data_IF_750668475454
#
_entry.id   IF_750668475454
#
_cell.length_a   1.000
_cell.length_b   1.000
_cell.length_c   1.000
_cell.angle_alpha   90.00
_cell.angle_beta   90.00
_cell.angle_gamma   90.00
#
_symmetry.space_group_name_H-M   'P 1'
#
loop_
_entity.id
_entity.type
_entity.pdbx_description
1 polymer ?
#
# COMPACT_ATOMS: atom_id res chain seq x y z
N UNK A 1 6.06 43.41 -4.79
CA UNK A 1 5.78 41.40 -5.08
C UNK A 1 5.85 41.08 -3.52
N UNK A 2 4.93 40.55 -3.14
CA UNK A 2 4.83 39.74 -1.97
C UNK A 2 4.50 38.64 -2.32
N UNK A 3 5.43 37.49 -2.61
CA UNK A 3 5.70 36.14 -2.71
C UNK A 3 6.30 35.58 -1.88
N UNK A 4 5.32 34.51 -1.84
CA UNK A 4 5.72 33.02 -1.39
C UNK A 4 5.42 33.35 0.54
N UNK A 5 4.78 32.45 1.05
CA UNK A 5 3.97 32.18 2.76
C UNK A 5 5.69 31.12 2.65
N UNK A 6 6.26 30.91 3.69
CA UNK A 6 7.43 30.28 3.93
C UNK A 6 6.62 28.83 3.78
N UNK A 7 6.23 27.97 3.25
CA UNK A 7 6.00 26.44 2.69
C UNK A 7 6.63 25.47 3.55
N UNK A 8 5.61 25.38 4.79
CA UNK A 8 6.35 24.38 6.04
C UNK A 8 6.17 22.73 5.55
N UNK A 9 5.89 22.16 4.50
CA UNK A 9 4.87 21.31 3.54
C UNK A 9 6.09 20.10 4.14
N UNK A 10 7.41 20.25 4.62
CA UNK A 10 7.73 19.02 4.86
C UNK A 10 7.25 18.42 6.25
N UNK A 11 7.14 18.54 7.54
CA UNK A 11 6.55 18.03 8.14
C UNK A 11 5.41 17.34 7.25
N UNK A 12 4.45 18.56 7.11
CA UNK A 12 2.99 17.56 6.46
C UNK A 12 3.32 16.56 5.70
N UNK A 13 4.02 16.46 4.66
CA UNK A 13 4.33 15.23 3.77
C UNK A 13 4.76 14.20 3.91
N UNK A 14 5.24 14.14 5.34
CA UNK A 14 6.28 13.12 6.34
C UNK A 14 4.95 12.40 6.94
N UNK A 15 4.34 13.20 7.78
CA UNK A 15 3.09 13.01 8.59
C UNK A 15 2.01 12.34 7.92
N UNK A 16 1.49 12.85 6.26
CA UNK A 16 1.09 12.40 5.28
C UNK A 16 0.84 10.82 5.12
N UNK A 17 2.47 10.89 5.13
CA UNK A 17 2.63 9.68 4.43
C UNK A 17 2.82 8.36 5.66
N UNK A 18 2.86 8.45 6.29
CA UNK A 18 2.75 8.11 7.63
C UNK A 18 1.40 7.47 7.57
N UNK A 19 0.13 8.41 7.66
CA UNK A 19 -1.20 8.30 7.82
C UNK A 19 -1.49 6.88 6.79
N UNK A 20 -0.96 7.64 5.33
CA UNK A 20 -1.25 6.68 4.48
C UNK A 20 -1.29 5.13 4.64
N UNK A 21 0.19 4.94 5.07
CA UNK A 21 0.86 3.76 5.43
C UNK A 21 0.21 3.07 6.62
N UNK A 22 -0.05 3.41 7.32
CA UNK A 22 -0.78 3.32 8.25
C UNK A 22 -2.46 2.69 8.22
N UNK A 23 -3.12 3.70 7.36
CA UNK A 23 -4.28 3.11 6.83
C UNK A 23 -3.98 1.89 5.99
N UNK A 24 -3.34 2.26 5.30
CA UNK A 24 -3.02 0.70 4.02
C UNK A 24 -2.79 -0.64 4.98
N UNK A 25 -1.60 -0.13 6.10
CA UNK A 25 -1.43 -1.16 6.65
C UNK A 25 -2.93 -1.87 7.57
N UNK A 26 -3.91 -1.01 8.24
CA UNK A 26 -5.13 -1.89 8.98
C UNK A 26 -5.76 -2.36 7.66
N UNK A 27 -5.82 -1.55 6.43
CA UNK A 27 -6.75 -2.53 5.76
C UNK A 27 -6.28 -3.81 5.26
N UNK A 28 -4.86 -3.84 4.99
CA UNK A 28 -4.37 -5.29 4.83
C UNK A 28 -4.14 -6.03 5.83
N UNK A 29 -4.20 -5.47 7.23
CA UNK A 29 -4.15 -6.53 7.58
C UNK A 29 -5.55 -7.25 8.06
N UNK A 30 -7.00 -6.43 7.90
CA UNK A 30 -8.57 -6.72 7.90
C UNK A 30 -8.80 -7.51 6.55
N UNK A 31 -8.18 -7.76 5.81
CA UNK A 31 -8.34 -7.98 4.35
C UNK A 31 -7.44 -9.81 5.04
N UNK A 32 -6.18 -9.76 5.53
CA UNK A 32 -5.88 -11.16 6.14
C UNK A 32 -6.95 -11.76 6.52
N UNK A 33 -7.12 -11.58 7.89
CA UNK A 33 -8.42 -11.43 8.93
C UNK A 33 -9.50 -12.18 8.43
N UNK A 34 -9.97 -11.50 7.00
CA UNK A 34 -11.32 -11.95 6.34
C UNK A 34 -10.93 -12.94 5.50
N UNK A 35 -9.73 -13.14 4.75
CA UNK A 35 -9.31 -14.28 4.51
C UNK A 35 -9.22 -15.90 4.98
N UNK A 36 -8.91 -15.56 6.23
CA UNK A 36 -8.83 -16.52 7.32
C UNK A 36 -10.28 -16.83 7.63
N UNK A 37 -11.12 -16.15 7.99
CA UNK A 37 -12.57 -16.72 8.29
C UNK A 37 -13.38 -16.95 7.20
N UNK A 38 -13.16 -16.35 5.97
CA UNK A 38 -13.50 -17.43 4.88
C UNK A 38 -13.05 -19.07 4.90
N UNK A 39 -12.05 -18.84 4.88
CA UNK A 39 -10.97 -20.24 5.60
C UNK A 39 -11.51 -21.19 6.01
N UNK A 40 -11.90 -20.37 7.67
CA UNK A 40 -12.36 -21.39 8.86
C UNK A 40 -13.42 -21.59 8.47
N UNK A 41 -14.87 -20.95 7.49
CA UNK A 41 -15.92 -21.64 7.57
C UNK A 41 -16.15 -22.32 6.41
N UNK A 42 -15.50 -22.17 5.35
CA UNK A 42 -15.30 -23.47 4.49
C UNK A 42 -14.87 -24.70 5.13
N UNK A 43 -13.77 -24.93 5.52
CA UNK A 43 -13.23 -26.22 6.63
C UNK A 43 -14.88 -26.45 7.18
N UNK A 44 -15.05 -26.00 8.22
CA UNK A 44 -16.14 -26.34 8.81
C UNK A 44 -17.35 -26.64 8.22
N UNK A 45 -17.61 -26.06 6.81
CA UNK A 45 -18.44 -26.40 6.31
C UNK A 45 -18.50 -28.01 5.49
N UNK A 46 -17.33 -28.19 5.26
CA UNK A 46 -16.55 -28.90 4.58
C UNK A 46 -17.02 -30.82 5.44
N UNK A 47 -16.32 -30.18 6.61
CA UNK A 47 -16.58 -31.44 7.77
C UNK A 47 -17.97 -31.73 7.90
N UNK A 48 -18.71 -30.42 8.14
CA UNK A 48 -20.60 -30.73 8.36
C UNK A 48 -20.91 -31.69 6.86
N UNK A 49 -20.61 -31.32 5.74
CA UNK A 49 -20.40 -31.92 4.31
C UNK A 49 -20.25 -33.78 4.89
N UNK A 50 -19.13 -33.61 4.93
CA UNK A 50 -18.39 -34.73 4.99
C UNK A 50 -19.57 -35.74 6.24
N UNK A 51 -19.29 -35.22 6.91
CA UNK A 51 -19.87 -35.97 8.88
C UNK A 51 -21.48 -36.36 7.76
N UNK A 52 -22.22 -35.59 7.35
CA UNK A 52 -23.47 -35.78 6.71
C UNK A 52 -23.80 -37.49 5.24
N UNK A 53 -22.52 -36.50 4.86
CA UNK A 53 -22.60 -37.65 3.46
C UNK A 53 -22.60 -38.77 4.44
N UNK A 54 -21.58 -39.38 5.40
CA UNK A 54 -21.21 -40.46 6.06
C UNK A 54 -22.79 -41.13 6.81
N UNK A 55 -22.84 -40.44 7.53
CA UNK A 55 -24.52 -40.74 7.92
C UNK A 55 -25.52 -41.00 7.12
N UNK A 56 -25.50 -40.34 6.24
CA UNK A 56 -26.90 -41.06 5.16
C UNK A 56 -26.04 -42.16 4.27
N UNK A 57 -25.09 -42.17 4.03
CA UNK A 57 -24.59 -43.52 3.60
C UNK A 57 -24.60 -44.75 4.21
N UNK A 58 -24.23 -44.68 5.55
CA UNK A 58 -24.52 -45.25 6.87
C UNK A 58 -25.81 -45.87 6.97
N UNK A 59 -26.97 -44.94 6.91
CA UNK A 59 -28.67 -45.14 6.85
C UNK A 59 -28.81 -46.01 5.69
N UNK A 60 -28.49 -45.55 4.05
CA UNK A 60 -28.80 -46.01 2.76
C UNK A 60 -28.66 -47.80 3.24
N UNK A 61 -27.16 -48.05 3.26
CA UNK A 61 -26.69 -49.15 3.90
C UNK A 61 -27.05 -50.67 4.67
N UNK A 62 -27.14 -49.42 5.35
CA UNK A 62 -28.20 -50.01 6.45
C UNK A 62 -29.76 -50.79 6.31
N UNK A 63 -30.36 -49.85 5.32
CA UNK A 63 -31.50 -50.88 5.23
C UNK A 63 -31.35 -51.33 3.89
N UNK A 64 -30.18 -50.69 2.79
CA UNK A 64 -30.07 -52.19 1.36
C UNK A 64 -29.87 -53.14 1.71
N UNK A 65 -29.01 -53.66 3.05
CA UNK A 65 -28.41 -54.68 3.51
C UNK A 65 -29.24 -56.21 3.97
N UNK A 66 -30.89 -55.49 4.20
CA UNK A 66 -31.75 -56.40 4.59
C UNK A 66 -32.33 -57.50 3.45
N UNK A 67 -32.43 -58.41 3.70
CA UNK A 67 -32.62 -59.60 3.10
C UNK A 67 -34.46 -59.47 3.05
N UNK A 68 -34.95 -59.18 3.87
CA UNK A 68 -36.35 -58.68 3.67
C UNK A 68 -37.07 -58.00 2.71
N UNK A 69 -36.06 -57.03 1.96
CA UNK A 69 -36.27 -56.51 0.96
C UNK A 69 -35.75 -56.67 -0.34
N UNK A 70 -35.22 -58.22 -0.49
CA UNK A 70 -34.20 -58.53 -1.79
C UNK A 70 -35.92 -59.52 -1.76
N UNK A 71 -36.83 -58.92 -2.11
CA UNK A 71 -38.11 -60.56 -2.67
C UNK A 71 -37.80 -60.29 -4.52
N UNK A 72 -37.68 -62.01 -4.92
CA UNK A 72 -37.65 -62.36 -6.13
C UNK A 72 -39.18 -62.77 -6.21
N UNK A 73 -40.11 -61.94 -7.23
CA UNK A 73 -41.35 -62.13 -7.11
C UNK A 73 -40.87 -62.53 -8.88
N UNK A 74 -41.57 -63.77 -9.09
CA UNK A 74 -41.46 -64.11 -10.27
C UNK A 74 -42.93 -64.48 -10.88
N UNK A 75 -43.43 -63.38 -10.41
CA UNK A 75 -45.10 -63.04 -10.74
C UNK A 75 -46.04 -62.04 -10.90
N UNK A 76 -45.99 -61.65 -12.33
CA UNK A 76 -47.16 -60.22 -11.72
C UNK A 76 -46.67 -58.72 -11.55
N UNK A 77 -46.37 -57.94 -13.00
CA UNK A 77 -47.17 -57.01 -13.34
C UNK A 77 -47.10 -55.41 -12.84
N UNK A 78 -47.17 -55.57 -11.47
CA UNK A 78 -47.09 -54.21 -10.59
C UNK A 78 -46.06 -53.92 -9.58
N UNK A 79 -45.14 -52.44 -10.40
CA UNK A 79 -44.25 -52.75 -9.61
C UNK A 79 -44.17 -52.16 -7.89
N UNK A 80 -43.68 -53.56 -7.49
CA UNK A 80 -43.79 -53.78 -6.02
C UNK A 80 -42.99 -52.85 -4.66
N UNK A 81 -43.98 -52.62 -4.06
CA UNK A 81 -43.32 -51.36 -2.93
C UNK A 81 -41.63 -51.37 -2.88
N UNK A 82 -41.27 -53.02 -2.87
CA UNK A 82 -40.26 -52.81 -2.74
C UNK A 82 -38.69 -52.28 -3.37
N UNK A 83 -39.48 -52.31 -4.78
CA UNK A 83 -38.70 -51.85 -6.01
C UNK A 83 -38.65 -49.85 -5.89
N UNK A 84 -39.55 -49.62 -5.63
CA UNK A 84 -39.61 -48.24 -5.52
C UNK A 84 -39.07 -48.13 -3.80
N UNK A 85 -38.99 -49.13 -2.95
CA UNK A 85 -38.00 -48.73 -1.59
C UNK A 85 -36.41 -48.40 -2.11
N UNK A 86 -35.94 -49.90 -2.77
CA UNK A 86 -34.65 -49.80 -3.61
C UNK A 86 -34.37 -48.72 -3.93
N UNK A 87 -35.39 -47.46 -5.36
CA UNK A 87 -34.64 -47.15 -6.10
C UNK A 87 -34.99 -45.82 -5.12
N UNK A 88 -35.83 -45.45 -4.06
CA UNK A 88 -35.47 -44.24 -3.02
C UNK A 88 -34.04 -44.19 -2.44
N UNK A 89 -33.14 -45.60 -1.92
CA UNK A 89 -32.71 -45.92 -1.04
C UNK A 89 -31.15 -45.10 -2.23
N UNK A 90 -31.01 -45.88 -3.39
CA UNK A 90 -30.22 -45.64 -4.07
C UNK A 90 -30.12 -44.18 -4.74
N UNK A 91 -31.36 -43.19 -4.62
CA UNK A 91 -31.03 -41.93 -4.27
C UNK A 91 -30.83 -41.27 -3.89
N UNK A 92 -30.96 -41.55 -2.42
CA UNK A 92 -30.40 -40.76 -1.45
C UNK A 92 -28.87 -41.32 -0.88
N UNK A 93 -28.36 -42.69 -1.29
CA UNK A 93 -26.71 -43.17 -1.87
C UNK A 93 -26.04 -42.24 -2.97
N UNK A 94 -27.07 -41.85 -3.70
CA UNK A 94 -26.47 -40.90 -4.21
C UNK A 94 -26.70 -39.53 -4.48
N UNK A 95 -27.05 -39.10 -3.18
CA UNK A 95 -26.67 -37.60 -2.93
C UNK A 95 -25.70 -38.04 -1.92
N UNK A 96 -25.32 -38.34 -0.90
CA UNK A 96 -24.76 -38.93 -0.25
C UNK A 96 -23.26 -38.79 -0.91
N UNK A 97 -23.25 -39.57 -1.78
CA UNK A 97 -21.76 -39.51 -2.79
C UNK A 97 -21.08 -38.05 -3.03
N UNK A 98 -22.53 -37.07 -3.84
CA UNK A 98 -22.57 -35.93 -4.51
C UNK A 98 -22.19 -35.11 -3.49
N UNK A 99 -22.25 -35.17 -1.95
CA UNK A 99 -22.30 -34.32 -0.50
C UNK A 99 -20.40 -34.35 -0.65
N UNK A 100 -20.07 -36.15 -0.89
CA UNK A 100 -18.81 -36.70 -0.34
C UNK A 100 -17.86 -35.58 -1.45
N UNK A 101 -18.06 -35.54 -2.52
CA UNK A 101 -17.44 -34.87 -3.70
C UNK A 101 -17.03 -33.38 -3.00
N UNK A 102 -18.34 -32.84 -3.00
CA UNK A 102 -18.67 -31.37 -2.37
C UNK A 102 -17.99 -31.16 -1.43
N UNK A 103 -17.63 -31.88 -0.52
CA UNK A 103 -16.64 -31.66 0.51
C UNK A 103 -15.39 -31.58 0.56
N UNK A 104 -14.98 -32.59 -0.13
CA UNK A 104 -13.54 -32.78 -0.82
C UNK A 104 -13.14 -31.15 -1.76
N UNK A 105 -14.19 -30.73 -2.85
CA UNK A 105 -14.42 -29.63 -3.34
C UNK A 105 -13.80 -28.54 -2.75
N UNK A 106 -15.04 -28.53 -1.30
CA UNK A 106 -14.59 -27.40 -0.61
C UNK A 106 -13.09 -27.29 0.09
N UNK A 107 -12.50 -28.17 0.57
CA UNK A 107 -11.34 -28.57 0.93
C UNK A 107 -10.13 -28.05 0.17
N UNK A 108 -10.62 -27.76 -1.32
CA UNK A 108 -9.29 -27.52 -2.11
C UNK A 108 -10.35 -25.85 -2.54
N UNK A 109 -10.70 -25.09 -2.07
CA UNK A 109 -11.19 -23.97 -1.87
C UNK A 109 -10.28 -23.33 -0.64
N UNK A 110 -10.40 -24.15 0.57
CA UNK A 110 -9.26 -23.67 1.85
C UNK A 110 -7.61 -23.81 1.14
N UNK A 111 -7.30 -24.23 0.68
CA UNK A 111 -6.46 -24.20 0.02
C UNK A 111 -5.97 -23.19 -0.90
N UNK A 112 -7.17 -22.92 -1.85
CA UNK A 112 -7.00 -21.62 -2.71
C UNK A 112 -6.92 -20.47 -1.66
N UNK A 113 -7.93 -20.37 -0.41
CA UNK A 113 -7.96 -19.24 0.23
C UNK A 113 -6.27 -19.16 0.93
N UNK A 114 -5.75 -20.06 1.37
CA UNK A 114 -4.49 -20.24 2.45
C UNK A 114 -3.68 -19.73 1.26
N UNK A 115 -3.69 -20.24 -0.08
CA UNK A 115 -2.54 -19.81 -0.77
C UNK A 115 -2.88 -18.21 -1.17
N UNK A 116 -4.16 -17.86 -1.43
CA UNK A 116 -4.00 -16.25 -1.18
C UNK A 116 -3.95 -15.36 -0.52
N UNK A 117 -4.22 -15.67 0.91
CA UNK A 117 -3.67 -15.11 2.10
C UNK A 117 -2.03 -15.08 2.08
N UNK A 118 -1.36 -16.27 1.65
CA UNK A 118 0.44 -16.00 1.24
C UNK A 118 0.66 -15.10 0.30
N UNK A 119 0.22 -15.05 -0.34
CA UNK A 119 0.33 -14.44 -2.12
C UNK A 119 0.03 -12.36 -1.41
N UNK A 120 -1.14 -12.34 -0.88
CA UNK A 120 -1.14 -11.06 -0.26
C UNK A 120 -0.23 -10.31 0.31
N UNK A 121 0.04 -11.03 1.96
CA UNK A 121 1.08 -10.71 2.50
C UNK A 121 2.63 -10.79 2.01
N UNK A 122 2.62 -11.73 0.93
CA UNK A 122 4.10 -11.56 0.09
C UNK A 122 4.05 -10.15 -0.73
N UNK A 123 2.73 -9.91 -1.67
CA UNK A 123 2.78 -8.68 -2.22
C UNK A 123 2.30 -7.22 -1.31
N UNK A 124 1.89 -7.49 -0.41
CA UNK A 124 2.02 -6.30 0.66
C UNK A 124 3.40 -5.86 0.94
N UNK A 125 4.12 -7.01 1.53
CA UNK A 125 5.46 -6.89 1.98
C UNK A 125 6.47 -5.90 0.46
N UNK A 126 6.59 -6.41 -0.64
CA UNK A 126 7.07 -5.54 -1.60
C UNK A 126 6.25 -3.98 -1.85
N UNK A 127 5.02 -4.13 -1.97
CA UNK A 127 4.54 -2.85 -2.10
C UNK A 127 4.72 -1.79 -1.08
N UNK A 128 4.97 -2.19 0.25
CA UNK A 128 5.54 -1.37 1.59
C UNK A 128 7.13 -1.18 1.34
N UNK A 129 7.96 -1.62 0.91
CA UNK A 129 9.55 -1.54 0.47
C UNK A 129 9.53 -0.34 -0.70
N UNK A 130 9.20 -0.89 -1.68
CA UNK A 130 8.62 0.06 -2.81
C UNK A 130 8.38 1.52 -2.60
N UNK A 131 6.97 1.25 -1.29
CA UNK A 131 6.30 2.62 -0.95
C UNK A 131 7.08 3.67 -0.38
N UNK A 132 8.37 2.74 1.02
CA UNK A 132 9.15 3.47 1.42
C UNK A 132 10.28 3.98 0.61
N UNK A 133 10.88 3.38 -0.13
CA UNK A 133 12.15 3.82 -1.41
C UNK A 133 11.47 5.05 -1.87
N UNK A 134 10.58 4.78 -2.47
CA UNK A 134 9.56 5.94 -3.12
C UNK A 134 9.90 7.53 -2.22
N UNK A 135 9.48 6.55 -1.34
CA UNK A 135 9.00 8.32 -0.06
C UNK A 135 10.68 8.72 0.17
N UNK A 136 11.49 8.12 0.53
CA UNK A 136 12.89 8.42 0.41
C UNK A 136 13.45 9.20 -0.78
N UNK A 137 13.38 8.86 -2.05
CA UNK A 137 13.57 9.39 -3.33
C UNK A 137 12.95 10.99 -3.32
N UNK A 138 11.57 10.81 -3.15
CA UNK A 138 10.83 12.10 -2.87
C UNK A 138 11.02 13.26 -1.83
N UNK A 139 11.01 12.52 -0.47
CA UNK A 139 12.34 13.43 0.75
C UNK A 139 13.55 13.93 0.34
N UNK A 140 14.60 13.45 -0.53
CA UNK A 140 15.46 13.67 -0.72
C UNK A 140 14.99 14.65 -2.23
N UNK A 141 14.27 14.33 -2.82
CA UNK A 141 14.48 15.39 -3.86
C UNK A 141 13.78 16.97 -3.68
N UNK A 142 12.28 16.87 -2.71
CA UNK A 142 12.12 18.03 -1.54
C UNK A 142 13.03 18.50 -1.05
N UNK A 143 14.23 18.07 -0.74
CA UNK A 143 15.24 18.76 0.54
C UNK A 143 16.31 18.93 -0.73
N UNK A 144 16.37 18.77 -1.96
CA UNK A 144 17.11 19.72 -3.19
C UNK A 144 16.51 20.58 -3.65
N UNK A 145 15.44 20.27 -3.74
CA UNK A 145 14.60 21.76 -3.95
C UNK A 145 14.31 23.06 -3.38
N UNK A 146 13.62 22.56 -1.96
CA UNK A 146 14.39 23.42 -1.06
C UNK A 146 15.84 24.35 -1.10
N UNK A 147 16.62 23.92 -1.24
CA UNK A 147 17.94 23.73 -1.05
C UNK A 147 18.11 24.87 -2.44
N UNK A 148 17.52 24.22 -3.20
CA UNK A 148 18.39 25.10 -4.72
C UNK A 148 17.31 26.56 -4.65
N UNK A 149 16.00 26.89 -4.05
CA UNK A 149 14.87 27.57 -3.79
C UNK A 149 15.98 28.66 -3.34
N UNK A 150 16.46 28.08 -2.11
CA UNK A 150 16.89 29.61 -0.84
C UNK A 150 18.64 29.69 -1.66
N UNK A 151 19.14 28.92 -2.50
CA UNK A 151 20.27 29.79 -3.16
C UNK A 151 20.00 30.95 -4.20
N UNK A 152 18.72 30.54 -5.07
CA UNK A 152 18.07 31.38 -5.70
C UNK A 152 17.58 32.54 -4.93
N UNK A 153 16.38 33.14 -4.11
CA UNK A 153 16.80 34.06 -3.12
C UNK A 153 17.79 34.91 -2.77
N UNK A 154 19.11 33.81 -2.38
CA UNK A 154 19.93 34.55 -2.34
C UNK A 154 20.80 35.80 -3.14
N UNK A 155 21.13 34.56 -4.48
CA UNK A 155 21.27 34.97 -5.79
C UNK A 155 20.78 36.24 -6.02
N UNK A 156 19.13 36.29 -5.84
CA UNK A 156 18.73 37.42 -6.78
C UNK A 156 18.64 38.67 -5.76
N UNK A 157 18.75 38.41 -4.16
CA UNK A 157 19.18 39.55 -3.22
C UNK A 157 20.37 40.07 -3.31
N UNK A 158 21.49 39.47 -3.59
CA UNK A 158 22.39 39.92 -4.49
C UNK A 158 22.46 40.55 -5.40
N UNK A 159 21.89 40.08 -6.71
CA UNK A 159 21.51 40.79 -7.69
C UNK A 159 21.37 42.27 -7.67
N UNK A 160 19.93 42.31 -6.95
CA UNK A 160 19.27 43.65 -6.50
C UNK A 160 19.98 44.62 -6.05
N UNK A 161 21.32 43.59 -5.16
CA UNK A 161 22.19 44.72 -4.41
C UNK A 161 22.69 45.69 -5.53
N UNK A 162 23.44 44.81 -6.06
CA UNK A 162 24.80 44.95 -7.04
C UNK A 162 24.25 46.24 -7.86
N UNK A 163 22.66 46.00 -8.43
CA UNK A 163 22.51 47.03 -9.17
C UNK A 163 21.61 48.40 -8.83
N UNK A 164 21.25 48.04 -7.37
CA UNK A 164 21.60 49.16 -6.92
C UNK A 164 22.31 50.13 -6.66
N UNK A 165 23.39 49.40 -5.93
CA UNK A 165 24.74 49.69 -5.92
C UNK A 165 25.48 51.00 -7.08
N UNK A 166 25.46 49.92 -8.53
CA UNK A 166 25.86 50.86 -10.04
C UNK A 166 24.96 51.69 -9.66
N UNK A 167 23.71 52.09 -9.68
CA UNK A 167 22.89 53.04 -10.00
C UNK A 167 23.19 54.28 -8.70
N UNK A 168 23.40 54.06 -7.38
CA UNK A 168 24.21 54.53 -6.76
C UNK A 168 25.43 55.31 -7.20
N UNK A 169 26.65 54.32 -7.47
CA UNK A 169 27.85 55.04 -8.07
C UNK A 169 27.96 56.54 -9.04
N UNK A 170 27.30 56.20 -10.06
CA UNK A 170 27.25 57.66 -10.54
C UNK A 170 26.97 58.85 -9.49
N UNK A 171 25.81 59.02 -8.10
CA UNK A 171 25.48 60.15 -7.63
C UNK A 171 26.23 60.32 -6.69
N UNK A 172 26.94 59.03 -6.08
CA UNK A 172 28.60 59.18 -5.16
C UNK A 172 29.41 59.93 -5.86
N UNK A 173 30.01 59.52 -7.35
CA UNK A 173 30.80 59.88 -8.07
C UNK A 173 30.81 61.62 -8.42
N UNK A 174 29.48 61.56 -8.60
CA UNK A 174 28.99 63.49 -8.61
C UNK A 174 29.18 63.73 -7.18
N UNK A 175 28.56 63.14 -6.15
CA UNK A 175 28.78 63.71 -5.13
C UNK A 175 30.79 64.08 -4.32
N UNK A 176 31.54 62.92 -5.02
CA UNK A 176 32.52 63.42 -4.83
C UNK A 176 33.76 64.44 -5.60
N UNK A 177 32.96 64.60 -6.99
CA UNK A 177 33.56 65.41 -7.14
C UNK A 177 32.79 67.00 -6.88
N UNK A 178 31.59 67.19 -6.45
CA UNK A 178 30.93 67.88 -5.86
C UNK A 178 31.37 68.51 -4.50
N UNK A 179 32.37 67.26 -3.77
CA UNK A 179 32.55 67.82 -2.02
C UNK A 179 33.81 68.56 -2.75
N UNK A 180 34.19 68.26 -3.59
CA UNK A 180 35.49 69.41 -4.11
C UNK A 180 36.74 68.47 -3.27
N UNK A 181 36.42 67.13 -3.01
CA UNK A 181 38.11 66.89 -2.20
C UNK A 181 38.77 66.43 -2.94
N UNK A 182 40.00 67.61 -2.72
CA UNK A 182 40.94 68.13 -3.64
C UNK A 182 41.60 66.88 -3.56
N UNK A 183 41.73 66.29 -4.99
CA UNK A 183 41.85 65.07 -5.24
C UNK A 183 43.73 64.85 -5.20
N UNK A 184 44.21 66.04 -5.23
CA UNK A 184 45.51 66.85 -4.75
C UNK A 184 46.11 66.63 -3.22
N UNK A 185 45.19 66.95 -2.31
CA UNK A 185 45.19 66.44 -0.84
C UNK A 185 45.09 65.01 -0.62
N UNK A 186 44.00 64.49 -0.80
CA UNK A 186 43.84 63.28 -0.39
C UNK A 186 45.33 62.24 -1.41
N UNK A 187 45.73 62.44 -2.72
CA UNK A 187 46.68 62.11 -3.03
C UNK A 187 48.20 62.60 -2.02
N UNK A 188 48.24 63.64 -1.48
CA UNK A 188 49.07 63.42 -0.75
C UNK A 188 49.21 63.32 0.54
N UNK A 189 48.04 63.09 1.28
CA UNK A 189 47.65 62.27 2.35
C UNK A 189 47.86 60.87 2.14
N UNK A 190 47.96 60.55 0.97
CA UNK A 190 47.81 59.02 0.60
C UNK A 190 49.83 58.55 0.59
N UNK A 191 50.67 59.86 0.27
CA UNK A 191 52.02 59.85 0.38
C UNK A 191 52.66 59.53 1.09
N UNK A 192 51.77 60.54 2.04
CA UNK A 192 52.44 60.90 3.88
C UNK A 192 52.19 59.77 4.36
N UNK A 193 51.04 58.86 4.34
CA UNK A 193 51.13 57.70 4.66
C UNK A 193 51.78 56.73 4.39
N UNK A 194 52.12 56.63 3.41
CA UNK A 194 53.33 55.65 2.67
C UNK A 194 54.58 55.85 3.23
N UNK A 195 55.05 56.75 3.42
CA UNK A 195 56.14 57.13 3.99
C UNK A 195 56.01 56.94 5.37
N UNK A 196 55.42 56.92 6.19
CA UNK A 196 55.58 56.45 7.46
C UNK A 196 55.47 54.43 7.65
N UNK A 197 55.37 54.41 6.95
CA UNK A 197 55.12 52.69 6.75
C UNK A 197 56.55 52.09 6.53
N UNK A 198 57.50 53.02 5.71
CA UNK A 198 58.78 52.37 4.86
C UNK A 198 59.71 52.75 5.82
N UNK A 199 59.70 52.14 7.53
CA UNK A 199 60.94 52.14 8.45
C UNK A 199 60.39 51.37 9.51
#
# INVERSE_FOLDING_TARGET
MKFVKKVDDTFNLKGLFNEHLSKFGLKHEHELVYLEDVRNFIEKKSQLELQYSQALSKLCNQFISKEEYQLNDDSNNEILIPEKWKLLLDQYAYIAEKKQVSSRSLLMHCEYFKRMKEQKSTLNQMALLNLKKNHEILSESNRNCQSAFKTFCIDQYLHDQHDTNKLKMPVLEKKLKDRNINSTKFKKALNEMNKVIDF
#
